data_IF_775756326663
#
_entry.id   IF_775756326663
#
_cell.length_a   1.000
_cell.length_b   1.000
_cell.length_c   1.000
_cell.angle_alpha   90.00
_cell.angle_beta   90.00
_cell.angle_gamma   90.00
#
_symmetry.space_group_name_H-M   'P 1'
#
loop_
_entity.id
_entity.type
_entity.pdbx_description
1 polymer ?
#
# COMPACT_ATOMS: atom_id res chain seq x y z
N UNK A 1 13.63 -6.37 1.91
CA UNK A 1 12.57 -7.17 1.61
C UNK A 1 11.86 -6.37 1.09
N UNK A 2 10.82 -6.74 0.26
CA UNK A 2 9.23 -5.72 -0.23
C UNK A 2 8.48 -6.28 -0.21
N UNK A 3 7.08 -5.83 -0.03
CA UNK A 3 6.21 -6.70 0.19
C UNK A 3 5.09 -5.85 -0.83
N UNK A 4 4.22 -6.19 -1.18
CA UNK A 4 2.92 -6.10 -2.41
C UNK A 4 1.64 -6.30 -2.02
N UNK A 5 0.43 -5.39 -2.12
CA UNK A 5 -0.48 -5.69 -2.25
C UNK A 5 -1.71 -5.35 -2.76
N UNK A 6 -1.96 -6.17 -3.74
CA UNK A 6 -3.13 -6.15 -4.66
C UNK A 6 -4.26 -6.14 -4.59
N UNK A 7 -4.64 -4.22 -4.29
CA UNK A 7 -5.81 -3.97 -3.84
C UNK A 7 -5.77 -3.65 -2.59
N UNK A 8 -5.84 -1.84 -2.68
CA UNK A 8 -5.48 -1.57 -1.03
C UNK A 8 -7.05 -0.95 -0.60
N UNK A 9 -7.83 -1.85 -0.44
CA UNK A 9 -8.91 -1.54 0.11
C UNK A 9 -8.83 -1.21 1.54
N UNK A 10 -10.10 -0.82 2.89
CA UNK A 10 -10.08 -1.09 3.82
C UNK A 10 -9.21 -1.85 4.62
N UNK A 11 -9.42 -3.20 4.16
CA UNK A 11 -8.70 -4.53 4.73
C UNK A 11 -7.09 -4.17 4.84
N UNK A 12 -6.68 -4.33 3.58
CA UNK A 12 -5.20 -4.20 2.74
C UNK A 12 -4.40 -2.69 3.43
N UNK A 13 -5.46 -1.45 3.81
CA UNK A 13 -5.05 -0.75 4.49
C UNK A 13 -4.82 -0.50 6.35
N UNK A 14 -5.89 -1.54 6.20
CA UNK A 14 -5.80 -1.77 8.10
C UNK A 14 -4.32 -2.55 8.19
N UNK A 15 -4.20 -3.90 7.11
CA UNK A 15 -2.93 -4.59 7.80
C UNK A 15 -1.84 -3.89 7.39
N UNK A 16 -1.68 -2.94 6.57
CA UNK A 16 -0.57 -2.05 5.85
C UNK A 16 -0.44 -1.42 7.45
N UNK A 17 -1.25 -0.45 7.40
CA UNK A 17 -1.04 0.30 8.62
C UNK A 17 -0.55 -0.29 10.00
N UNK A 18 -1.01 -1.35 10.20
CA UNK A 18 -0.43 -2.56 11.56
C UNK A 18 1.12 -2.92 11.31
N UNK A 19 1.35 -3.57 10.06
CA UNK A 19 2.57 -3.92 9.62
C UNK A 19 3.87 -2.55 10.00
N UNK A 20 3.62 -1.21 9.53
CA UNK A 20 4.17 -0.34 9.23
C UNK A 20 3.95 -0.23 11.46
N UNK A 21 3.35 0.23 11.98
CA UNK A 21 2.93 0.25 13.16
C UNK A 21 3.97 -0.49 14.42
N UNK A 22 3.88 -1.92 13.76
CA UNK A 22 4.58 -2.81 14.46
C UNK A 22 5.95 -3.03 14.10
N UNK A 23 6.43 -2.11 13.48
CA UNK A 23 8.06 -2.10 12.41
C UNK A 23 8.34 -3.26 11.43
N UNK A 24 7.56 -4.00 10.96
CA UNK A 24 7.71 -5.22 10.17
C UNK A 24 8.35 -4.65 8.96
N UNK A 25 8.14 -3.52 8.65
CA UNK A 25 8.23 -3.14 7.32
C UNK A 25 8.33 -1.40 7.43
N UNK A 26 9.47 -0.74 6.78
CA UNK A 26 9.28 0.25 6.56
C UNK A 26 8.37 0.78 5.36
N UNK A 27 7.51 1.97 5.15
CA UNK A 27 6.41 2.54 4.26
C UNK A 27 6.88 2.25 3.06
N UNK A 28 8.67 2.42 2.61
CA UNK A 28 9.17 2.84 1.48
C UNK A 28 9.34 1.47 1.09
N UNK A 29 9.49 0.15 1.69
CA UNK A 29 9.18 -1.37 1.34
C UNK A 29 8.15 -1.97 0.98
N UNK A 30 6.42 -1.30 1.11
CA UNK A 30 5.52 -1.28 1.01
C UNK A 30 4.89 -0.93 -0.23
N UNK A 31 4.39 -1.89 -1.35
CA UNK A 31 3.57 -1.25 -2.25
C UNK A 31 2.15 -1.59 -2.55
N UNK A 32 1.15 -0.73 -3.14
CA UNK A 32 -0.24 -1.39 -3.52
C UNK A 32 -0.81 -0.85 -4.45
N UNK A 33 -1.57 -1.45 -5.32
CA UNK A 33 -2.17 -1.32 -6.35
C UNK A 33 -3.74 -0.78 -6.48
N UNK A 34 -4.08 0.38 -6.52
CA UNK A 34 -5.61 0.12 -7.05
C UNK A 34 -6.24 0.38 -8.26
N UNK A 35 -6.97 -0.05 -8.72
CA UNK A 35 -7.30 0.34 -10.14
C UNK A 35 -8.21 1.68 -10.18
N UNK A 36 -8.31 2.43 -9.40
CA UNK A 36 -8.53 4.03 -9.28
C UNK A 36 -7.60 5.19 -8.78
N UNK A 37 -6.83 5.63 -9.87
CA UNK A 37 -5.60 6.29 -9.20
C UNK A 37 -5.97 7.40 -7.71
N UNK A 38 -7.40 8.06 -7.75
CA UNK A 38 -7.74 8.78 -6.55
C UNK A 38 -7.72 7.26 -5.55
N UNK A 39 -7.78 6.35 -5.26
CA UNK A 39 -7.61 5.69 -3.78
C UNK A 39 -5.94 5.38 -4.11
N UNK A 40 -5.36 4.97 -5.01
CA UNK A 40 -3.93 4.48 -4.88
C UNK A 40 -3.52 5.98 -3.99
N UNK A 41 -3.57 7.32 -4.60
CA UNK A 41 -3.17 8.50 -3.91
C UNK A 41 -3.61 8.44 -2.52
N UNK A 42 -4.85 8.47 -2.23
CA UNK A 42 -5.41 8.75 -0.91
C UNK A 42 -4.20 7.55 -0.10
N UNK A 43 -4.56 6.52 -0.86
CA UNK A 43 -3.25 5.53 0.72
C UNK A 43 -1.94 5.41 0.31
N UNK A 44 -1.90 6.56 -0.73
CA UNK A 44 0.05 7.04 -0.41
C UNK A 44 -0.34 7.84 0.45
N UNK A 45 -0.44 8.90 0.61
CA UNK A 45 -1.01 10.07 0.97
C UNK A 45 -1.08 9.85 2.32
N UNK A 46 -2.19 8.81 2.99
CA UNK A 46 -2.30 8.20 4.54
C UNK A 46 -1.31 7.15 4.92
N UNK A 47 -0.76 6.30 4.29
CA UNK A 47 0.07 5.50 4.60
C UNK A 47 1.67 5.79 4.33
N UNK A 48 1.75 6.66 3.52
CA UNK A 48 3.30 6.88 2.77
C UNK A 48 3.59 5.92 2.15
N UNK A 49 3.17 4.82 1.74
CA UNK A 49 3.85 3.81 0.72
C UNK A 49 3.61 3.93 -0.61
N UNK A 50 4.32 2.74 -1.25
CA UNK A 50 4.78 3.45 -2.58
C UNK A 50 3.33 2.68 -3.16
N UNK A 51 2.54 3.20 -4.30
CA UNK A 51 1.24 2.89 -5.04
C UNK A 51 1.24 2.99 -6.67
N UNK A 52 0.83 1.93 -7.27
CA UNK A 52 0.59 2.11 -8.56
C UNK A 52 -1.11 1.56 -8.84
N UNK A 53 -1.14 1.74 -10.34
CA UNK A 53 -2.47 1.44 -10.66
C UNK A 53 -2.66 0.26 -11.73
N UNK A 54 -1.22 -0.49 -11.64
CA UNK A 54 -1.05 -1.81 -12.26
C UNK A 54 -0.74 -2.71 -11.27
N UNK A 55 -1.61 -3.59 -11.56
CA UNK A 55 -1.17 -4.88 -10.80
C UNK A 55 -0.22 -5.97 -10.65
N UNK A 56 0.59 -5.43 -12.37
CA UNK A 56 1.87 -6.46 -12.40
C UNK A 56 2.75 -5.30 -12.59
N UNK A 57 3.11 -4.28 -11.79
CA UNK A 57 3.97 -3.20 -11.32
C UNK A 57 4.02 -2.80 -9.93
N UNK A 58 2.77 -3.45 -9.48
CA UNK A 58 3.40 -4.00 -7.46
C UNK A 58 3.84 -5.33 -7.33
#
# INVERSE_FOLDING_TARGET
>A
MKISFIGTGTMATAMIKSIIDAGIFVPQDIMGSFHREKKAQEVKETLHINTTTSNTEA
#
